data_IF_189648623468
#
_entry.id   IF_189648623468
#
_cell.length_a   1.000
_cell.length_b   1.000
_cell.length_c   1.000
_cell.angle_alpha   90.00
_cell.angle_beta   90.00
_cell.angle_gamma   90.00
#
_symmetry.space_group_name_H-M   'P 1'
#
loop_
_entity.id
_entity.type
_entity.pdbx_description
1 polymer ?
#
# COMPACT_ATOMS: atom_id res chain seq x y z
N UNK A 1 -3.67 -0.39 -20.80
CA UNK A 1 -2.92 -1.41 -20.42
C UNK A 1 -3.93 -2.63 -20.09
N UNK A 2 -4.41 -3.50 -20.45
CA UNK A 2 -4.73 -4.69 -19.95
C UNK A 2 -4.48 -5.57 -19.01
N UNK A 3 -5.19 -5.88 -18.51
CA UNK A 3 -4.92 -7.36 -16.88
C UNK A 3 -3.63 -7.60 -17.99
N UNK A 4 -4.17 -8.66 -18.85
CA UNK A 4 -3.02 -9.72 -19.46
C UNK A 4 -1.85 -9.15 -19.99
N UNK A 5 -1.84 -7.63 -20.43
CA UNK A 5 -0.46 -7.00 -20.76
C UNK A 5 0.07 -6.91 -19.24
N UNK A 6 -0.36 -6.42 -18.38
CA UNK A 6 0.12 -6.38 -17.04
C UNK A 6 0.85 -7.67 -16.56
N UNK A 7 0.51 -8.64 -16.73
CA UNK A 7 0.93 -10.16 -16.68
C UNK A 7 2.26 -10.18 -17.40
N UNK A 8 2.04 -10.09 -18.62
CA UNK A 8 3.18 -10.32 -19.50
C UNK A 8 4.84 -9.23 -19.32
N UNK A 9 4.00 -8.20 -19.21
CA UNK A 9 5.33 -6.94 -18.57
C UNK A 9 5.84 -7.55 -17.30
N UNK A 10 5.09 -7.86 -16.59
CA UNK A 10 5.81 -8.62 -15.01
C UNK A 10 6.56 -9.42 -15.07
N UNK A 11 6.57 -11.00 -15.90
CA UNK A 11 6.81 -11.92 -16.65
C UNK A 11 8.03 -11.65 -16.91
N UNK A 12 8.10 -10.93 -18.27
CA UNK A 12 9.12 -9.91 -19.05
C UNK A 12 10.26 -9.69 -17.81
N UNK A 13 9.76 -8.88 -16.81
CA UNK A 13 10.78 -7.79 -16.41
C UNK A 13 11.66 -8.59 -15.14
N UNK A 14 10.55 -9.63 -14.20
CA UNK A 14 10.67 -10.59 -13.28
C UNK A 14 11.61 -11.47 -13.73
N UNK A 15 11.37 -12.36 -15.34
CA UNK A 15 12.33 -13.44 -15.75
C UNK A 15 11.19 -14.78 -14.97
N UNK A 16 10.20 -14.87 -14.51
CA UNK A 16 9.35 -16.08 -14.13
C UNK A 16 7.96 -15.47 -14.71
N UNK A 17 6.90 -16.51 -14.77
CA UNK A 17 5.34 -16.70 -14.97
C UNK A 17 5.08 -16.82 -13.72
N UNK A 18 3.86 -15.77 -13.30
CA UNK A 18 3.70 -16.20 -11.88
C UNK A 18 2.09 -17.12 -11.81
N UNK A 19 1.90 -17.32 -11.01
CA UNK A 19 0.59 -17.79 -10.92
C UNK A 19 -0.31 -16.92 -11.15
N UNK A 20 -1.28 -16.91 -11.86
CA UNK A 20 -2.70 -16.36 -12.33
C UNK A 20 -3.96 -16.95 -12.72
N UNK A 21 -4.59 -16.61 -12.06
CA UNK A 21 -6.40 -16.50 -12.84
C UNK A 21 -6.92 -15.75 -13.82
N UNK A 22 -8.53 -15.85 -14.65
CA UNK A 22 -8.48 -14.79 -15.30
C UNK A 22 -8.13 -13.42 -14.84
N UNK A 23 -8.83 -13.10 -13.68
CA UNK A 23 -8.67 -11.73 -13.18
C UNK A 23 -7.67 -11.36 -12.14
N UNK A 24 -6.77 -12.16 -11.70
CA UNK A 24 -6.05 -12.06 -10.44
C UNK A 24 -4.55 -13.08 -10.92
N UNK A 25 -3.67 -12.02 -10.28
CA UNK A 25 -1.97 -12.60 -10.13
C UNK A 25 -1.40 -12.33 -8.85
N UNK A 26 -1.00 -13.79 -7.88
CA UNK A 26 -0.05 -13.46 -7.12
C UNK A 26 1.57 -13.60 -7.65
N UNK A 27 2.09 -13.14 -6.70
CA UNK A 27 3.88 -13.25 -7.21
C UNK A 27 4.61 -12.81 -5.61
N UNK A 28 5.37 -12.96 -5.52
CA UNK A 28 6.64 -12.65 -4.97
C UNK A 28 7.48 -11.58 -5.16
N UNK A 29 8.03 -10.38 -4.39
CA UNK A 29 9.12 -9.35 -4.49
C UNK A 29 9.46 -9.66 -2.70
N UNK A 30 11.12 -9.98 -3.17
CA UNK A 30 11.74 -10.17 -1.99
C UNK A 30 10.98 -11.17 -1.35
N UNK A 31 10.45 -10.87 -0.14
CA UNK A 31 9.48 -11.72 0.92
C UNK A 31 8.69 -11.46 1.00
N UNK A 32 7.93 -10.10 -0.03
CA UNK A 32 6.45 -10.12 -0.02
C UNK A 32 5.59 -10.51 -1.07
N UNK A 33 4.72 -11.32 -0.51
CA UNK A 33 3.99 -11.52 -1.37
C UNK A 33 2.79 -10.60 -1.78
N UNK A 34 2.24 -10.33 -3.01
CA UNK A 34 1.47 -9.67 -3.62
C UNK A 34 0.80 -10.07 -4.57
N UNK A 35 -0.78 -9.78 -4.30
CA UNK A 35 -1.86 -10.31 -4.98
C UNK A 35 -2.11 -9.10 -6.07
N UNK A 36 -1.97 -8.99 -7.32
CA UNK A 36 -2.75 -8.08 -7.94
C UNK A 36 -4.00 -8.98 -8.37
N UNK A 37 -5.33 -7.46 -8.72
CA UNK A 37 -6.64 -8.31 -9.10
C UNK A 37 -7.21 -7.02 -10.23
N UNK A 38 -7.79 -7.81 -11.38
CA UNK A 38 -7.92 -6.66 -11.75
C UNK A 38 -9.88 -6.67 -11.24
N UNK A 39 -9.59 -4.67 -11.01
CA UNK A 39 -11.49 -4.62 -10.73
C UNK A 39 -11.34 -3.29 -11.51
N UNK A 40 -12.49 -3.48 -12.65
CA UNK A 40 -12.63 -2.25 -13.59
C UNK A 40 -11.94 -2.20 -14.83
N UNK A 41 -11.50 -1.29 -14.91
CA UNK A 41 -10.27 -0.53 -15.61
C UNK A 41 -9.69 -0.31 -14.08
N UNK A 42 -9.25 -0.61 -13.28
CA UNK A 42 -8.21 -0.22 -12.42
C UNK A 42 -7.46 -1.62 -11.76
N UNK A 43 -6.11 -1.74 -11.86
CA UNK A 43 -5.52 -2.99 -10.61
C UNK A 43 -5.16 -2.65 -9.84
N UNK A 44 -5.92 -3.58 -8.85
CA UNK A 44 -5.76 -3.40 -7.13
C UNK A 44 -4.42 -4.33 -6.61
N UNK A 45 -3.82 -3.72 -6.07
CA UNK A 45 -2.40 -4.54 -5.26
C UNK A 45 -3.10 -4.54 -3.56
N UNK A 46 -3.08 -5.61 -3.34
CA UNK A 46 -2.98 -6.39 -2.08
C UNK A 46 -2.09 -6.79 -1.23
N UNK A 47 -1.45 -6.77 -0.14
CA UNK A 47 -0.64 -7.32 0.78
C UNK A 47 -1.10 -7.55 1.86
N UNK A 48 -1.34 -8.96 2.49
CA UNK A 48 -1.11 -9.57 3.67
C UNK A 48 -0.23 -8.86 4.35
N UNK A 49 -0.50 -8.51 5.85
CA UNK A 49 0.53 -8.10 6.87
C UNK A 49 0.87 -9.53 7.85
N UNK A 50 -0.05 -10.43 7.35
CA UNK A 50 0.55 -11.36 8.45
C UNK A 50 -0.41 -11.82 9.82
N UNK A 51 -0.41 -10.44 10.37
CA UNK A 51 -1.79 -10.49 11.55
C UNK A 51 -2.34 -9.33 11.74
N UNK A 52 -3.52 -9.10 13.00
CA UNK A 52 -4.29 -8.36 13.47
C UNK A 52 -3.25 -7.80 14.29
N UNK A 53 -3.55 -6.17 14.58
CA UNK A 53 -3.39 -5.19 15.31
C UNK A 53 -3.17 -5.52 16.92
N UNK A 54 -2.33 -5.85 17.44
CA UNK A 54 -1.96 -6.47 18.72
C UNK A 54 -2.61 -5.49 20.04
N UNK A 55 -2.21 -4.05 19.86
CA UNK A 55 -3.14 -3.50 20.67
C UNK A 55 -3.72 -2.09 20.04
N UNK A 56 -4.56 -0.82 20.78
CA UNK A 56 -4.94 0.36 19.84
C UNK A 56 -4.26 1.44 19.24
N UNK A 57 -2.74 1.24 20.08
CA UNK A 57 -1.99 1.86 19.72
C UNK A 57 -1.11 1.95 18.55
N UNK A 58 -1.02 0.86 18.45
CA UNK A 58 -0.60 0.34 16.81
C UNK A 58 -2.19 0.74 16.32
N UNK A 59 -2.78 0.32 16.41
CA UNK A 59 -4.06 -0.01 15.39
C UNK A 59 -3.77 1.99 15.22
N UNK A 60 -3.71 2.64 16.06
CA UNK A 60 -3.86 4.50 15.72
C UNK A 60 -2.07 4.75 14.71
N UNK A 61 -1.54 4.17 14.83
CA UNK A 61 -0.28 4.23 14.24
C UNK A 61 -0.64 4.10 12.55
N UNK A 62 -0.98 2.84 11.99
CA UNK A 62 -1.19 2.49 11.18
C UNK A 62 -2.16 3.37 10.57
N UNK A 63 -3.71 4.02 11.62
CA UNK A 63 -4.28 4.99 10.80
C UNK A 63 -3.80 6.15 10.78
N UNK A 64 -2.85 6.65 11.60
CA UNK A 64 -2.00 7.93 11.43
C UNK A 64 -0.98 8.27 9.91
N UNK A 65 -0.55 6.79 9.69
CA UNK A 65 0.71 6.41 8.24
C UNK A 65 -0.85 6.41 7.20
N UNK A 66 -1.78 6.58 7.59
CA UNK A 66 -2.97 6.65 6.13
C UNK A 66 -3.01 8.37 5.83
N UNK A 67 -2.39 8.65 6.78
CA UNK A 67 -2.49 10.24 6.47
C UNK A 67 -1.72 11.12 5.43
N UNK A 68 -2.43 11.23 4.29
CA UNK A 68 -1.66 11.83 3.67
C UNK A 68 -0.74 11.27 2.48
N UNK A 69 -1.24 9.56 2.77
CA UNK A 69 0.17 8.59 2.43
C UNK A 69 1.52 8.76 2.01
N UNK A 70 2.37 9.30 2.77
CA UNK A 70 3.28 9.87 2.71
C UNK A 70 4.63 8.62 3.39
N UNK A 71 3.93 7.82 4.28
CA UNK A 71 4.88 6.77 4.99
C UNK A 71 4.26 5.20 4.17
N UNK A 72 3.09 5.61 3.39
CA UNK A 72 2.58 4.52 2.92
C UNK A 72 3.26 4.54 1.24
N UNK A 73 3.61 5.73 0.71
CA UNK A 73 3.92 5.61 -1.12
C UNK A 73 2.58 5.83 -1.85
N UNK A 74 1.95 6.09 -1.51
CA UNK A 74 0.35 6.25 -1.74
C UNK A 74 -0.45 5.26 -1.82
N UNK A 75 -0.37 4.48 -1.21
CA UNK A 75 -1.03 2.99 -0.60
C UNK A 75 -1.73 3.53 1.14
N UNK A 76 -2.88 2.72 0.94
CA UNK A 76 -3.41 2.63 2.29
C UNK A 76 -3.26 0.93 3.08
N UNK A 77 -3.56 1.15 4.54
CA UNK A 77 -4.04 0.51 5.68
C UNK A 77 -5.42 -0.22 5.14
N UNK A 78 -5.70 -1.10 5.56
CA UNK A 78 -7.00 -1.68 5.79
C UNK A 78 -7.27 -3.01 6.44
N UNK A 79 -8.26 -3.27 7.45
CA UNK A 79 -7.97 -4.73 7.99
C UNK A 79 -9.16 -5.58 7.36
N UNK A 80 -8.65 -6.75 6.67
CA UNK A 80 -9.68 -7.89 6.55
C UNK A 80 -10.45 -8.27 7.27
N UNK A 81 -12.14 -8.32 6.98
CA UNK A 81 -13.00 -8.56 7.88
C UNK A 81 -13.66 -10.39 8.38
N UNK A 82 -12.31 -10.83 6.84
CA UNK A 82 -12.82 -12.30 7.22
C UNK A 82 -11.43 -13.07 8.25
N UNK A 83 -10.24 -12.48 8.04
CA UNK A 83 -9.00 -13.03 8.77
C UNK A 83 -8.72 -11.94 10.17
N UNK A 84 -9.38 -10.54 9.89
CA UNK A 84 -8.51 -9.75 11.24
C UNK A 84 -7.74 -8.92 10.86
N UNK A 85 -6.44 -9.74 9.67
CA UNK A 85 -5.59 -9.26 9.35
C UNK A 85 -5.68 -7.84 9.20
N UNK A 86 -4.36 -6.99 9.12
CA UNK A 86 -3.92 -5.91 8.52
C UNK A 86 -3.26 -6.31 7.02
N UNK A 87 -3.74 -5.66 6.55
CA UNK A 87 -3.95 -5.68 4.81
C UNK A 87 -3.04 -4.32 4.59
N UNK A 88 -2.14 -4.07 3.45
CA UNK A 88 -1.84 -3.16 2.65
C UNK A 88 -2.13 -2.95 1.10
N UNK A 89 -3.15 -2.00 0.70
CA UNK A 89 -3.57 -2.22 -0.65
C UNK A 89 -3.30 -0.60 -1.05
N UNK A 90 -3.36 -0.38 -2.80
CA UNK A 90 -3.23 0.34 -3.30
C UNK A 90 -4.18 0.24 -4.81
N UNK A 91 -4.46 1.57 -5.81
CA UNK A 91 -5.24 0.87 -6.73
C UNK A 91 -4.62 1.72 -7.54
N UNK A 92 -4.42 1.73 -8.78
CA UNK A 92 -3.93 2.48 -10.06
C UNK A 92 -4.99 2.08 -11.50
N UNK A 93 -5.14 3.51 -11.69
CA UNK A 93 -5.85 3.20 -13.41
C UNK A 93 -5.12 2.24 -14.50
N UNK A 94 -5.38 1.56 -14.63
CA UNK A 94 -4.68 0.27 -16.11
C UNK A 94 -4.45 1.55 -17.16
N UNK A 95 -5.53 2.40 -17.54
CA UNK A 95 -5.18 3.02 -18.82
C UNK A 95 -4.18 4.16 -18.83
N UNK A 96 -3.49 4.72 -17.58
CA UNK A 96 -2.69 5.29 -16.97
C UNK A 96 -1.18 4.78 -16.50
N UNK A 97 -0.91 3.39 -16.50
CA UNK A 97 0.03 2.48 -16.23
C UNK A 97 0.94 2.70 -17.68
N UNK A 98 2.46 2.53 -16.95
CA UNK A 98 3.09 2.45 -18.12
C UNK A 98 4.08 1.57 -17.55
N UNK A 99 4.86 -0.02 -18.00
CA UNK A 99 5.68 -0.61 -17.46
C UNK A 99 6.30 -0.51 -16.25
N UNK A 100 7.31 0.69 -16.91
CA UNK A 100 8.14 1.50 -15.63
C UNK A 100 7.54 2.00 -14.33
N UNK A 101 6.11 2.29 -14.58
CA UNK A 101 5.51 3.15 -13.39
C UNK A 101 5.05 1.68 -12.82
N UNK A 102 4.56 0.20 -13.50
CA UNK A 102 4.40 -0.26 -12.66
C UNK A 102 5.47 -1.45 -11.75
N UNK A 103 6.63 -1.40 -12.38
CA UNK A 103 7.61 -1.73 -11.75
C UNK A 103 8.29 -1.48 -10.47
N UNK A 104 7.96 0.42 -10.39
CA UNK A 104 8.35 0.61 -9.50
C UNK A 104 6.96 1.42 -8.38
N UNK A 105 5.92 0.85 -8.86
CA UNK A 105 5.03 0.85 -8.14
C UNK A 105 5.28 -0.35 -7.57
N UNK A 106 5.14 -1.53 -7.69
CA UNK A 106 5.35 -2.86 -7.07
C UNK A 106 6.47 -3.05 -6.01
N UNK A 107 7.55 -2.41 -6.32
CA UNK A 107 9.27 -2.03 -5.48
C UNK A 107 8.40 -1.51 -4.35
N UNK A 108 8.05 -0.05 -4.55
CA UNK A 108 7.59 0.69 -3.40
C UNK A 108 6.38 0.06 -2.52
N UNK A 109 5.68 -0.62 -2.97
CA UNK A 109 4.30 -1.11 -2.32
C UNK A 109 5.04 -2.80 -1.71
N UNK A 110 5.57 -3.40 -2.26
CA UNK A 110 6.63 -4.09 -1.03
C UNK A 110 7.35 -4.03 -0.34
N UNK A 111 8.19 -3.27 -0.47
CA UNK A 111 8.69 -2.11 0.71
C UNK A 111 8.30 -2.06 2.20
N UNK A 112 6.96 -1.19 1.35
CA UNK A 112 6.07 -1.16 2.70
C UNK A 112 5.88 -2.12 3.46
N UNK A 113 5.02 -2.87 2.44
CA UNK A 113 4.36 -4.02 2.62
C UNK A 113 5.22 -4.53 3.98
N UNK A 114 6.60 -5.42 3.76
CA UNK A 114 7.88 -5.97 4.59
C UNK A 114 7.97 -4.60 5.77
N UNK A 115 7.97 -3.57 5.56
CA UNK A 115 8.59 -2.49 6.85
C UNK A 115 7.30 -2.81 8.08
N UNK A 116 6.30 -2.82 7.02
CA UNK A 116 4.93 -2.26 8.58
C UNK A 116 4.79 -3.85 8.60
N UNK A 117 4.92 -5.34 7.61
CA UNK A 117 4.80 -6.61 8.22
C UNK A 117 5.84 -6.81 9.46
N UNK A 118 7.04 -6.25 9.84
CA UNK A 118 7.80 -6.63 11.01
C UNK A 118 7.55 -5.39 11.81
N UNK A 119 6.79 -4.44 11.75
CA UNK A 119 6.43 -3.67 13.05
C UNK A 119 5.28 -4.67 13.55
N UNK A 120 4.36 -5.01 12.61
CA UNK A 120 2.92 -5.66 13.14
C UNK A 120 3.34 -7.38 13.89
N UNK A 121 4.35 -7.86 12.94
CA UNK A 121 5.38 -8.87 13.84
C UNK A 121 6.03 -9.08 14.99
N UNK A 122 6.33 -7.81 15.25
CA UNK A 122 7.02 -7.42 16.60
C UNK A 122 8.54 -7.42 15.88
N UNK A 123 9.09 -7.52 15.11
CA UNK A 123 10.35 -7.53 14.65
C UNK A 123 11.00 -6.75 14.13
N UNK A 124 10.24 -5.53 13.86
CA UNK A 124 10.56 -3.74 14.01
C UNK A 124 10.40 -3.00 15.01
N UNK A 125 11.19 -2.17 15.46
CA UNK A 125 10.30 -1.25 16.38
C UNK A 125 9.23 -0.60 16.19
N UNK A 126 8.03 -0.57 17.30
CA UNK A 126 7.49 0.41 16.74
C UNK A 126 7.46 2.14 17.15
N UNK A 127 8.13 3.00 16.42
CA UNK A 127 8.05 4.40 16.49
C UNK A 127 6.56 5.19 17.45
N UNK A 128 6.40 5.33 18.50
CA UNK A 128 5.26 5.99 18.98
C UNK A 128 5.21 7.59 18.28
N UNK A 129 4.31 8.51 17.87
CA UNK A 129 3.67 9.73 16.96
C UNK A 129 4.53 10.83 17.74
N UNK A 130 4.77 10.54 19.15
CA UNK A 130 5.70 10.94 20.16
C UNK A 130 7.27 11.33 19.50
N UNK A 131 7.87 10.03 18.80
CA UNK A 131 9.14 10.54 18.44
C UNK A 131 9.04 10.90 16.95
N UNK A 132 8.13 10.58 16.26
CA UNK A 132 8.34 11.31 14.92
C UNK A 132 7.62 13.07 14.94
N UNK A 133 7.31 13.91 15.84
CA UNK A 133 6.74 14.76 15.54
C UNK A 133 8.13 15.73 15.54
N UNK A 134 9.05 15.43 14.97
CA UNK A 134 10.23 16.19 14.95
C UNK A 134 10.01 17.06 13.90
N UNK A 135 9.26 17.27 12.59
CA UNK A 135 8.71 18.11 11.74
C UNK A 135 7.03 18.39 12.46
N UNK A 136 7.20 19.18 13.38
CA UNK A 136 5.76 20.19 13.13
C UNK A 136 5.06 20.98 12.04
N UNK A 137 4.39 20.33 11.53
CA UNK A 137 3.88 21.05 10.58
C UNK A 137 3.03 22.81 11.10
N UNK A 138 3.63 23.65 10.17
CA UNK A 138 2.78 24.95 10.62
C UNK A 138 1.58 24.81 10.90
N UNK A 139 1.08 25.69 12.17
CA UNK A 139 -0.09 25.82 12.82
C UNK A 139 -0.99 26.66 11.67
N UNK A 140 -0.15 27.24 10.34
CA UNK A 140 -0.84 28.18 9.53
C UNK A 140 -1.16 27.64 8.16
N UNK A 141 -0.87 26.17 8.44
CA UNK A 141 -1.31 25.59 7.12
C UNK A 141 -2.65 25.26 6.65
N UNK A 142 -3.68 25.09 7.59
CA UNK A 142 -4.87 24.73 7.26
C UNK A 142 -5.78 25.98 8.21
N UNK A 143 -5.77 26.68 7.60
CA UNK A 143 -6.82 27.89 7.66
C UNK A 143 -8.36 27.57 6.80
N UNK A 144 -8.83 26.83 7.71
CA UNK A 144 -10.23 26.26 7.29
C UNK A 144 -11.48 27.88 7.03
N UNK A 145 -11.00 28.77 7.37
CA UNK A 145 -11.91 30.11 7.03
C UNK A 145 -11.80 30.44 5.54
N UNK A 146 -11.36 29.64 4.84
CA UNK A 146 -11.03 30.34 3.48
C UNK A 146 -11.87 29.35 2.74
N UNK A 147 -12.71 28.60 2.92
CA UNK A 147 -13.40 27.13 2.36
C UNK A 147 -14.76 27.91 1.51
N UNK A 148 -15.26 28.99 2.60
CA UNK A 148 -16.90 29.62 2.42
C UNK A 148 -16.09 30.68 1.28
N UNK A 149 -15.24 31.09 0.57
CA UNK A 149 -14.95 32.04 -0.63
C UNK A 149 -14.92 31.06 -1.79
N UNK A 150 -14.67 29.91 -1.91
CA UNK A 150 -14.38 29.09 -3.35
C UNK A 150 -15.67 28.14 -3.43
N UNK A 151 -17.19 28.35 -2.78
CA UNK A 151 -18.23 28.20 -3.72
C UNK A 151 -19.10 29.11 -4.60
#
# INVERSE_FOLDING_TARGET
MNFREVIQKLSAVFGFEPEHQENSCQFAIDDAVVLLQEAGDKLLLIADLGADCPDDALFTRFLAANYAYQETSGSSFARDPETGHMMLQRYDWMDRLTPDMLVRYLEEFAGVALKWRDIITGKAAFESPEESAGTAVPEEAFDLQNFDQMV
#
